data_IF_161333046719
#
_entry.id   IF_161333046719
#
_cell.length_a   1.000
_cell.length_b   1.000
_cell.length_c   1.000
_cell.angle_alpha   90.00
_cell.angle_beta   90.00
_cell.angle_gamma   90.00
#
_symmetry.space_group_name_H-M   'P 1'
#
loop_
_entity.id
_entity.type
_entity.pdbx_description
1 polymer ?
#
# COMPACT_ATOMS: atom_id res chain seq x y z
N UNK A 1 -31.60 15.41 -4.26
CA UNK A 1 -29.93 15.85 -5.27
C UNK A 1 -29.37 14.42 -4.90
N UNK A 2 -29.37 13.16 -5.07
CA UNK A 2 -28.39 12.57 -5.41
C UNK A 2 -26.76 13.29 -5.07
N UNK A 3 -25.88 13.04 -4.63
CA UNK A 3 -24.51 13.62 -4.79
C UNK A 3 -23.73 12.05 -5.51
N UNK A 4 -23.76 12.01 -6.58
CA UNK A 4 -23.12 10.48 -7.04
C UNK A 4 -22.03 11.26 -6.28
N UNK A 5 -20.96 9.97 -5.62
CA UNK A 5 -20.09 9.92 -5.01
C UNK A 5 -19.10 9.57 -6.04
N UNK A 6 -18.21 10.65 -6.58
CA UNK A 6 -17.00 10.28 -7.42
C UNK A 6 -16.47 9.24 -6.98
N UNK A 7 -15.78 7.77 -7.85
CA UNK A 7 -14.70 7.50 -6.92
C UNK A 7 -13.54 7.73 -6.09
N UNK A 8 -13.14 9.06 -6.92
CA UNK A 8 -11.93 9.74 -5.82
C UNK A 8 -12.29 10.19 -4.88
N UNK A 9 -13.41 10.53 -4.14
CA UNK A 9 -13.95 10.23 -2.92
C UNK A 9 -13.59 9.23 -1.66
N UNK A 10 -14.02 8.19 -2.64
CA UNK A 10 -13.33 6.42 -1.90
C UNK A 10 -12.10 6.79 -1.34
N UNK A 11 -11.32 7.39 -2.39
CA UNK A 11 -9.62 7.49 -1.99
C UNK A 11 -9.80 8.30 -0.86
N UNK A 12 -10.19 9.55 -0.37
CA UNK A 12 -10.10 10.69 0.17
C UNK A 12 -11.22 10.65 1.76
N UNK A 13 -11.48 9.53 1.85
CA UNK A 13 -12.45 9.34 3.40
C UNK A 13 -11.19 8.01 4.08
N UNK A 14 -10.32 8.34 3.56
CA UNK A 14 -9.01 7.44 5.00
C UNK A 14 -8.60 8.50 5.85
N UNK A 15 -9.82 8.08 7.07
CA UNK A 15 -9.23 8.79 8.14
C UNK A 15 -8.53 7.85 9.28
N UNK A 16 -7.30 8.65 9.65
CA UNK A 16 -6.66 8.00 10.80
C UNK A 16 -7.26 7.33 12.09
N UNK A 17 -7.40 5.66 11.59
CA UNK A 17 -8.04 4.51 12.47
C UNK A 17 -7.59 4.01 13.90
N UNK A 18 -6.35 5.11 14.19
CA UNK A 18 -6.04 5.19 15.40
C UNK A 18 -4.95 5.90 15.66
N UNK A 19 -3.91 5.72 16.68
CA UNK A 19 -2.74 6.07 16.83
C UNK A 19 -1.97 5.12 17.66
N UNK A 20 -0.47 5.10 17.47
CA UNK A 20 0.64 4.44 18.07
C UNK A 20 1.71 5.12 18.20
N UNK A 21 2.56 4.52 19.25
CA UNK A 21 3.61 5.32 20.09
C UNK A 21 4.75 4.54 19.89
N UNK A 22 5.74 5.88 19.15
CA UNK A 22 7.04 4.32 18.59
C UNK A 22 7.89 5.12 19.19
N UNK A 23 8.82 4.62 19.75
CA UNK A 23 10.39 6.27 20.12
C UNK A 23 9.60 7.39 20.41
N UNK A 24 9.06 7.14 21.68
CA UNK A 24 8.30 8.17 22.18
C UNK A 24 7.43 9.27 21.20
N UNK A 25 7.37 8.89 19.97
CA UNK A 25 6.86 9.63 18.98
C UNK A 25 4.89 9.37 18.78
N UNK A 26 4.43 9.81 18.49
CA UNK A 26 2.83 10.09 18.36
C UNK A 26 2.83 10.01 16.75
N UNK A 27 2.26 8.81 16.35
CA UNK A 27 1.92 8.33 14.94
C UNK A 27 0.23 8.33 14.29
N UNK A 28 -0.50 8.68 13.72
CA UNK A 28 -1.62 8.73 13.19
C UNK A 28 -1.84 7.38 12.10
N UNK A 29 -2.33 6.24 12.57
CA UNK A 29 -1.98 5.22 11.77
C UNK A 29 -3.23 5.33 10.67
N UNK A 30 -2.56 4.95 9.80
CA UNK A 30 -3.62 5.06 8.21
C UNK A 30 -3.35 3.63 7.77
N UNK A 31 -4.94 3.05 7.96
CA UNK A 31 -5.14 1.74 7.43
C UNK A 31 -5.71 2.20 5.87
N UNK A 32 -5.40 1.14 5.11
CA UNK A 32 -5.32 0.97 3.84
C UNK A 32 -5.84 -0.33 3.07
N UNK A 33 -7.35 -0.68 3.68
CA UNK A 33 -7.74 -1.90 3.71
C UNK A 33 -7.86 -2.38 1.92
N UNK A 34 -8.09 -1.37 1.56
CA UNK A 34 -8.07 -1.93 -0.45
C UNK A 34 -7.09 -2.30 -1.06
N UNK A 35 -5.54 -2.05 -0.20
CA UNK A 35 -4.48 -2.68 -0.63
C UNK A 35 -4.01 -3.92 -0.70
N UNK A 36 -4.94 -4.45 0.15
CA UNK A 36 -4.66 -5.89 0.91
C UNK A 36 -5.81 -7.06 -0.90
N UNK A 37 -6.57 -6.50 -1.16
CA UNK A 37 -7.53 -6.61 -2.17
C UNK A 37 -7.04 -5.98 -3.63
N UNK A 38 -5.52 -5.55 -3.66
CA UNK A 38 -5.44 -4.85 -5.21
C UNK A 38 -4.13 -5.38 -4.90
N UNK A 39 -3.18 -5.94 -3.86
CA UNK A 39 -1.46 -6.34 -3.84
C UNK A 39 -1.60 -7.08 -4.80
N UNK A 40 -0.33 -7.01 -5.94
CA UNK A 40 0.56 -7.97 -6.59
C UNK A 40 1.14 -8.82 -5.92
N UNK A 41 1.44 -8.27 -4.49
CA UNK A 41 2.91 -8.70 -4.23
C UNK A 41 2.77 -10.20 -3.69
N UNK A 42 4.08 -11.13 -4.07
CA UNK A 42 4.39 -12.36 -3.80
C UNK A 42 5.29 -12.52 -2.96
N UNK A 43 5.17 -13.10 -1.65
CA UNK A 43 5.94 -13.43 -0.14
C UNK A 43 7.09 -14.49 -0.80
N UNK A 44 6.73 -14.92 -1.75
CA UNK A 44 7.82 -16.50 -2.31
C UNK A 44 9.32 -15.59 -2.69
N UNK A 45 8.91 -14.34 -3.48
CA UNK A 45 10.12 -13.75 -4.40
C UNK A 45 11.26 -14.26 -3.41
N UNK A 46 12.57 -15.09 -4.41
CA UNK A 46 13.88 -15.54 -3.57
C UNK A 46 14.52 -14.07 -2.99
N UNK A 47 15.31 -14.27 -1.84
CA UNK A 47 15.94 -13.35 -1.11
C UNK A 47 17.39 -14.08 -1.08
N UNK A 48 18.22 -12.99 -1.37
CA UNK A 48 19.95 -13.25 -1.72
C UNK A 48 20.58 -14.12 -0.40
N UNK A 49 21.03 -14.78 -0.25
CA UNK A 49 21.64 -15.29 0.81
C UNK A 49 22.41 -14.57 2.04
N UNK A 50 23.01 -13.29 1.72
CA UNK A 50 23.29 -12.38 2.34
C UNK A 50 22.59 -11.11 2.43
N UNK A 51 21.46 -11.37 2.57
CA UNK A 51 20.52 -10.42 2.79
C UNK A 51 19.87 -11.82 4.15
N UNK A 52 18.88 -10.29 4.76
CA UNK A 52 18.07 -11.00 5.76
C UNK A 52 16.76 -10.29 5.56
N UNK A 53 15.44 -11.12 5.59
CA UNK A 53 14.30 -10.77 6.11
C UNK A 53 14.17 -9.64 7.27
N UNK A 54 13.66 -8.58 6.99
CA UNK A 54 13.60 -7.77 8.60
C UNK A 54 11.99 -7.70 8.74
N UNK A 55 12.15 -7.89 10.35
CA UNK A 55 10.60 -7.89 10.52
C UNK A 55 9.58 -6.47 10.94
N UNK A 56 10.50 -5.78 11.09
CA UNK A 56 10.43 -4.51 10.95
C UNK A 56 10.69 -3.20 9.90
N UNK A 57 9.19 -3.38 9.62
CA UNK A 57 8.55 -2.23 8.33
C UNK A 57 8.14 -0.93 8.19
N UNK A 58 8.67 -0.67 9.84
CA UNK A 58 8.27 0.76 10.05
C UNK A 58 8.55 1.82 8.88
N UNK A 59 10.20 1.75 8.51
CA UNK A 59 10.24 3.28 8.03
C UNK A 59 9.82 2.72 6.63
N UNK A 60 9.51 1.79 5.78
CA UNK A 60 8.46 1.97 4.70
C UNK A 60 6.81 2.61 4.80
N UNK A 61 6.77 1.98 6.26
CA UNK A 61 5.05 2.10 6.46
C UNK A 61 5.06 3.70 6.46
N UNK A 62 6.22 4.34 7.33
CA UNK A 62 5.84 5.57 7.67
C UNK A 62 6.44 6.49 6.99
N UNK A 63 7.35 6.49 5.69
CA UNK A 63 7.76 6.88 4.65
C UNK A 63 6.42 7.23 3.58
N UNK A 64 6.06 5.91 2.92
CA UNK A 64 4.55 6.04 2.46
C UNK A 64 3.53 6.97 3.09
N UNK A 65 3.58 6.33 4.02
CA UNK A 65 2.10 7.38 4.29
C UNK A 65 2.50 8.72 4.69
N UNK A 66 3.87 9.11 4.94
CA UNK A 66 3.92 10.57 5.14
C UNK A 66 3.86 11.16 3.27
N UNK A 67 4.48 10.34 2.72
CA UNK A 67 4.17 10.36 1.18
C UNK A 67 2.86 10.71 0.62
N UNK A 68 1.86 9.72 1.53
CA UNK A 68 0.38 9.67 1.08
C UNK A 68 -0.38 10.96 1.24
N UNK A 69 0.04 11.04 2.37
CA UNK A 69 -1.03 12.49 3.25
C UNK A 69 -0.31 13.78 2.68
N UNK A 70 0.95 13.71 2.16
CA UNK A 70 1.31 14.97 1.28
C UNK A 70 1.15 14.89 -0.57
N UNK A 71 0.75 13.84 -0.85
CA UNK A 71 0.53 13.71 -2.33
C UNK A 71 -1.00 14.07 -2.42
N UNK A 72 -1.89 14.19 -1.69
CA UNK A 72 -3.42 14.01 -1.63
C UNK A 72 -4.18 15.83 -0.37
N UNK A 73 -2.88 16.26 0.23
CA UNK A 73 -2.83 17.47 0.70
C UNK A 73 -3.63 17.37 1.72
N UNK A 74 -3.15 16.57 2.50
CA UNK A 74 -4.06 16.26 3.85
C UNK A 74 -3.14 16.10 5.36
N UNK A 75 -2.00 16.65 5.00
CA UNK A 75 -0.50 16.07 5.76
C UNK A 75 -0.51 17.92 6.47
N UNK A 76 -1.24 17.51 7.93
CA UNK A 76 -0.93 18.53 8.82
C UNK A 76 0.04 18.70 9.56
N UNK A 77 0.69 20.05 9.85
CA UNK A 77 1.75 20.41 10.29
C UNK A 77 1.94 19.57 11.69
N UNK A 78 3.17 19.34 12.02
CA UNK A 78 3.14 18.58 13.52
C UNK A 78 3.03 17.27 13.42
N UNK A 79 2.17 16.64 12.49
CA UNK A 79 1.60 15.31 12.63
C UNK A 79 2.41 14.80 12.02
N UNK A 80 2.33 13.06 12.41
CA UNK A 80 3.45 12.44 11.67
C UNK A 80 2.43 11.36 11.53
N UNK A 81 2.78 10.38 10.15
CA UNK A 81 1.93 9.21 9.98
C UNK A 81 2.32 7.94 9.44
N UNK A 82 1.71 6.84 9.81
CA UNK A 82 2.46 5.39 9.60
C UNK A 82 1.11 4.63 9.10
N UNK A 83 1.48 3.75 7.97
CA UNK A 83 0.40 3.05 7.42
C UNK A 83 0.16 1.70 8.30
N UNK A 84 -1.00 0.85 8.39
CA UNK A 84 -1.13 0.02 9.25
C UNK A 84 -0.28 -1.15 8.83
N UNK A 85 -0.31 -1.42 7.42
CA UNK A 85 0.72 -2.43 6.87
C UNK A 85 0.94 -2.59 5.62
N UNK A 86 1.61 -3.55 5.28
CA UNK A 86 2.53 -2.89 3.90
C UNK A 86 1.21 -3.78 2.82
N UNK A 87 1.12 -3.57 1.51
CA UNK A 87 0.60 -4.45 0.57
C UNK A 87 0.71 -6.00 0.59
N UNK A 88 -0.36 -6.33 0.96
CA UNK A 88 -0.15 -8.59 1.29
C UNK A 88 0.99 -8.69 0.32
N UNK A 89 1.81 -9.35 0.73
CA UNK A 89 2.88 -10.04 -0.06
C UNK A 89 4.39 -9.34 -0.17
N UNK A 90 4.05 -8.29 0.40
CA UNK A 90 5.22 -7.28 0.18
C UNK A 90 6.08 -7.18 1.71
N UNK A 91 7.72 -7.50 1.51
CA UNK A 91 8.23 -7.41 2.95
C UNK A 91 9.04 -6.72 2.60
N UNK A 92 10.04 -6.45 3.69
CA UNK A 92 11.43 -5.49 4.02
C UNK A 92 12.28 -6.72 3.76
N UNK A 93 13.66 -6.21 3.51
CA UNK A 93 14.71 -7.40 3.51
C UNK A 93 15.79 -6.32 3.43
N UNK A 94 17.07 -6.27 4.79
CA UNK A 94 18.06 -6.01 5.16
C UNK A 94 19.41 -6.63 4.06
N UNK A 95 20.37 -5.42 3.67
CA UNK A 95 21.76 -5.79 3.35
C UNK A 95 22.44 -5.27 4.36
N UNK A 96 23.42 -5.67 5.18
CA UNK A 96 24.66 -5.11 5.91
C UNK A 96 26.02 -5.12 5.14
N UNK A 97 26.61 -3.89 4.32
CA UNK A 97 27.49 -3.48 3.98
C UNK A 97 28.86 -3.88 5.55
N UNK A 98 29.76 -5.30 4.76
CA UNK A 98 31.34 -5.29 5.46
C UNK A 98 31.97 -4.11 5.52
N UNK A 99 32.26 -3.15 4.52
CA UNK A 99 33.07 -2.48 4.38
C UNK A 99 32.58 -1.11 5.02
N UNK A 100 31.28 -0.49 4.72
CA UNK A 100 30.77 0.62 5.43
C UNK A 100 30.21 0.88 6.93
N UNK A 101 30.21 -0.37 7.56
CA UNK A 101 28.91 -0.74 8.57
C UNK A 101 27.21 -0.38 7.95
N UNK A 102 27.23 -0.02 6.46
CA UNK A 102 25.56 0.54 6.03
C UNK A 102 24.75 -0.75 6.27
N UNK A 103 23.58 -0.27 6.55
CA UNK A 103 22.43 -1.05 6.18
C UNK A 103 21.69 -0.63 4.98
N UNK A 104 21.63 -1.30 4.08
CA UNK A 104 21.02 -0.77 2.80
C UNK A 104 19.52 -1.81 2.67
N UNK A 105 18.04 -0.93 2.99
CA UNK A 105 16.66 -1.61 2.88
C UNK A 105 16.25 -1.59 1.00
N UNK A 106 15.89 -2.69 1.44
CA UNK A 106 14.91 -2.89 0.66
C UNK A 106 13.56 -3.29 0.28
N UNK A 107 12.56 -3.43 -0.56
CA UNK A 107 11.04 -3.99 -0.03
C UNK A 107 11.10 -4.82 -1.46
N UNK A 108 11.04 -6.17 -1.15
CA UNK A 108 10.67 -6.97 -2.04
C UNK A 108 9.32 -7.25 -1.98
N UNK A 109 8.48 -8.42 -2.89
CA UNK A 109 7.36 -8.68 -3.31
C UNK A 109 7.13 -8.54 -4.41
N UNK A 110 6.96 -7.58 -5.28
CA UNK A 110 6.83 -7.49 -6.46
C UNK A 110 7.33 -8.68 -7.72
N UNK A 111 5.78 -8.53 -8.42
CA UNK A 111 5.87 -10.22 -9.78
C UNK A 111 6.88 -10.27 -10.49
N UNK A 112 7.41 -9.06 -10.68
CA UNK A 112 8.74 -9.33 -11.81
C UNK A 112 10.12 -9.34 -10.82
N UNK A 113 10.24 -9.92 -10.04
CA UNK A 113 10.98 -10.21 -8.96
C UNK A 113 12.33 -9.17 -8.64
N UNK A 114 11.89 -7.99 -9.30
CA UNK A 114 12.74 -6.79 -9.08
C UNK A 114 12.30 -6.52 -7.50
N UNK A 115 13.18 -5.44 -7.00
CA UNK A 115 13.22 -4.89 -5.57
C UNK A 115 13.48 -3.27 -5.91
N UNK A 116 12.67 -2.84 -5.04
CA UNK A 116 12.60 -1.61 -4.61
C UNK A 116 14.05 -1.39 -3.65
N UNK A 117 14.72 -0.16 -3.97
CA UNK A 117 16.30 0.36 -3.00
C UNK A 117 15.19 1.39 -2.18
N UNK A 118 14.28 2.37 -2.55
CA UNK A 118 14.11 3.22 -1.35
C UNK A 118 12.25 3.17 -1.36
N UNK A 119 11.81 3.51 0.08
CA UNK A 119 10.04 4.00 -0.64
C UNK A 119 9.66 4.68 -1.77
N UNK A 120 10.44 6.10 -1.57
CA UNK A 120 10.25 6.78 -3.08
C UNK A 120 10.40 5.92 -4.55
N UNK A 121 11.16 4.50 -4.39
CA UNK A 121 11.23 4.18 -6.00
C UNK A 121 9.44 3.60 -5.82
N UNK A 122 9.37 3.09 -4.58
CA UNK A 122 7.77 2.14 -4.82
C UNK A 122 6.60 3.09 -4.87
N UNK A 123 6.72 3.74 -4.33
CA UNK A 123 5.58 5.19 -4.35
C UNK A 123 4.38 4.98 -5.48
N UNK A 124 5.12 5.27 -7.12
CA UNK A 124 4.47 5.45 -8.12
C UNK A 124 3.37 3.74 -7.79
N UNK A 125 4.62 2.73 -7.89
CA UNK A 125 3.48 1.33 -7.54
C UNK A 125 2.72 1.28 -6.93
N UNK A 126 2.86 1.94 -5.38
CA UNK A 126 1.97 1.99 -4.41
C UNK A 126 0.36 2.69 -4.56
N UNK A 127 0.88 4.25 -6.14
CA UNK A 127 -0.09 4.75 -6.58
C UNK A 127 -1.27 4.21 -6.82
N UNK A 128 -0.39 3.21 -8.26
CA UNK A 128 -1.16 2.42 -8.90
C UNK A 128 -2.08 1.15 -8.49
N UNK A 129 -1.10 0.85 -7.07
CA UNK A 129 -2.39 -0.58 -6.38
C UNK A 129 -3.46 0.47 -5.88
N UNK A 130 -3.31 1.45 -5.26
CA UNK A 130 -4.97 1.77 -4.66
C UNK A 130 -5.56 2.69 -5.73
N UNK A 131 -5.36 2.82 -7.19
CA UNK A 131 -6.38 3.14 -8.13
C UNK A 131 -6.58 1.83 -8.81
N UNK A 132 -5.90 1.04 -8.59
CA UNK A 132 -6.24 -0.56 -9.25
C UNK A 132 -7.22 -0.83 -8.31
N UNK A 133 -7.17 -0.66 -6.84
CA UNK A 133 -8.41 -0.98 -5.93
C UNK A 133 -9.67 -0.61 -5.97
N UNK A 134 -9.43 0.72 -6.07
CA UNK A 134 -10.18 1.64 -6.31
C UNK A 134 -11.37 1.30 -7.32
N UNK A 135 -10.68 1.02 -8.90
CA UNK A 135 -11.49 0.55 -10.08
C UNK A 135 -12.10 -0.37 -9.89
N UNK A 136 -11.67 -1.71 -8.82
CA UNK A 136 -11.97 -3.27 -8.45
C UNK A 136 -13.21 -2.89 -7.80
N UNK A 137 -13.26 -1.65 -6.94
CA UNK A 137 -14.38 -1.71 -5.56
C UNK A 137 -15.96 -0.49 -6.68
N UNK A 138 -15.63 0.29 -7.21
CA UNK A 138 -15.87 0.54 -8.65
C UNK A 138 -16.88 -0.25 -9.75
N UNK A 139 -15.90 -1.26 -10.47
CA UNK A 139 -16.57 -2.34 -10.82
C UNK A 139 -17.48 -3.22 -10.08
N UNK A 140 -17.16 -3.52 -8.91
CA UNK A 140 -17.84 -4.37 -7.84
C UNK A 140 -19.52 -3.68 -7.32
N UNK A 141 -19.66 -2.48 -7.18
CA UNK A 141 -20.17 -1.72 -7.38
C UNK A 141 -21.55 -2.18 -7.74
N UNK A 142 -20.73 -1.66 -9.01
CA UNK A 142 -21.47 -1.48 -10.48
C UNK A 142 -21.93 -3.34 -11.08
N UNK A 143 -21.48 -4.48 -10.71
CA UNK A 143 -21.73 -5.31 -11.03
C UNK A 143 -22.63 -6.06 -10.11
N UNK A 144 -22.42 -5.80 -8.60
CA UNK A 144 -23.80 -6.22 -7.22
C UNK A 144 -24.64 -5.19 -7.58
N UNK A 145 -25.08 -4.13 -8.44
CA UNK A 145 -26.66 -3.93 -8.73
C UNK A 145 -26.46 -3.02 -7.48
N UNK A 146 -25.70 -2.37 -6.51
CA UNK A 146 -26.16 -1.30 -5.70
C UNK A 146 -26.82 0.01 -6.33
N UNK A 147 -27.25 -0.19 -7.02
CA UNK A 147 -28.84 0.87 -6.75
C UNK A 147 -29.62 0.38 -5.32
N UNK A 148 -29.17 1.14 -4.53
CA UNK A 148 -30.15 0.56 -2.90
C UNK A 148 -30.95 -0.47 -3.30
N UNK A 149 -30.88 -1.69 -2.46
CA UNK A 149 -32.26 -2.85 -2.66
C UNK A 149 -31.75 -4.14 -3.18
N UNK A 150 -31.81 -4.83 -2.23
CA UNK A 150 -32.14 -6.36 -2.32
C UNK A 150 -31.09 -7.46 -2.65
N UNK A 151 -31.57 -8.69 -1.71
CA UNK A 151 -30.52 -9.43 -1.43
C UNK A 151 -29.19 -10.30 -2.14
N UNK A 152 -28.79 -10.80 -1.52
CA UNK A 152 -27.25 -11.30 -2.41
C UNK A 152 -27.10 -12.66 -2.48
N UNK A 153 -26.65 -12.61 -3.84
CA UNK A 153 -25.61 -14.16 -3.93
C UNK A 153 -24.24 -14.03 -4.72
N UNK A 154 -23.47 -14.49 -3.54
CA UNK A 154 -21.82 -14.42 -4.47
C UNK A 154 -21.55 -14.71 -5.27
N UNK A 155 -20.92 -13.96 -6.74
CA UNK A 155 -20.54 -14.15 -7.77
C UNK A 155 -18.35 -14.35 -7.42
N UNK A 156 -17.86 -15.22 -7.70
CA UNK A 156 -16.92 -15.68 -7.97
C UNK A 156 -15.65 -14.48 -8.90
N UNK A 157 -15.22 -12.99 -9.03
CA UNK A 157 -14.56 -12.38 -9.40
C UNK A 157 -13.10 -12.86 -9.73
N UNK A 158 -12.90 -13.39 -10.95
CA UNK A 158 -11.56 -13.54 -11.24
C UNK A 158 -10.89 -12.97 -12.22
N UNK A 159 -9.39 -12.54 -12.17
CA UNK A 159 -8.83 -12.05 -12.97
C UNK A 159 -7.70 -10.67 -13.07
N UNK A 160 -6.72 -11.30 -12.39
CA UNK A 160 -4.77 -10.11 -12.83
C UNK A 160 -5.68 -8.84 -13.72
N UNK A 161 -4.83 -7.92 -12.44
CA UNK A 161 -4.69 -7.06 -13.41
C UNK A 161 -2.79 -7.06 -13.92
N UNK A 162 -2.92 -7.04 -15.39
CA UNK A 162 -1.45 -6.94 -15.99
C UNK A 162 -0.90 -5.77 -15.82
N UNK A 163 0.07 -5.73 -14.80
CA UNK A 163 0.86 -4.25 -15.01
C UNK A 163 2.16 -4.46 -15.68
N UNK A 164 1.45 -3.47 -17.11
CA UNK A 164 3.03 -3.09 -18.14
C UNK A 164 3.64 -1.84 -17.62
N UNK A 165 2.98 -0.86 -16.89
CA UNK A 165 3.56 0.69 -16.91
C UNK A 165 4.91 0.16 -15.40
N UNK A 166 5.70 -0.39 -15.21
CA UNK A 166 6.50 -0.18 -13.86
C UNK A 166 7.96 -0.19 -14.63
N UNK A 167 7.65 -0.24 -15.92
CA UNK A 167 8.89 -0.76 -16.27
C UNK A 167 10.13 0.63 -16.72
N UNK A 168 9.79 1.91 -16.42
CA UNK A 168 10.39 2.61 -17.21
C UNK A 168 11.66 3.24 -15.99
#
# INVERSE_FOLDING_TARGET
MAQGHRIRDWILDFTPIGCEVINDCKYQVIDLPLLSTSSDGDSSVPVPRHCKIEQDTFLYRQRLADRYMEHFGKAESGKKYLFNDLPNGYFSVVRIRNVSRRVDRFLYGHPSKKRFRSPNQFWPHLLWLIECAVRKVAEYDKAMGIAAGDDFEEPEVSRTCDCQLCLA
#
